data_IF_782701241483
#
_entry.id   IF_782701241483
#
_cell.length_a   1.000
_cell.length_b   1.000
_cell.length_c   1.000
_cell.angle_alpha   90.00
_cell.angle_beta   90.00
_cell.angle_gamma   90.00
#
_symmetry.space_group_name_H-M   'P 1'
#
loop_
_entity.id
_entity.type
_entity.pdbx_description
1 polymer ?
#
# COMPACT_ATOMS: atom_id res chain seq x y z
N UNK A 1 8.07 -21.58 -1.68
CA UNK A 1 6.52 -22.58 -2.96
C UNK A 1 5.64 -20.94 -2.52
N UNK A 2 5.71 -20.91 -3.95
CA UNK A 2 4.84 -19.56 -4.55
C UNK A 2 3.11 -19.74 -3.68
N UNK A 3 2.39 -18.08 -4.10
CA UNK A 3 1.40 -18.35 -2.77
C UNK A 3 0.55 -19.07 -3.27
N UNK A 4 -0.24 -19.89 -2.20
CA UNK A 4 -2.08 -20.18 -2.49
C UNK A 4 -2.87 -19.68 -2.62
N UNK A 5 -3.31 -19.35 -4.15
CA UNK A 5 -4.47 -18.17 -4.73
C UNK A 5 -5.43 -18.63 -3.90
N UNK A 6 -5.69 -18.44 -2.33
CA UNK A 6 -7.07 -18.23 -2.45
C UNK A 6 -7.09 -16.41 -1.73
N UNK A 7 -7.59 -15.92 -2.30
CA UNK A 7 -7.76 -14.46 -2.93
C UNK A 7 -6.99 -14.39 -4.15
N UNK A 8 -7.40 -13.73 -4.87
CA UNK A 8 -6.70 -13.14 -5.98
C UNK A 8 -5.35 -12.17 -5.93
N UNK A 9 -4.89 -12.01 -5.27
CA UNK A 9 -3.77 -10.78 -4.80
C UNK A 9 -2.57 -11.70 -4.72
N UNK A 10 -1.58 -10.75 -5.60
CA UNK A 10 -0.01 -10.91 -5.50
C UNK A 10 0.35 -10.05 -3.72
N UNK A 11 0.87 -11.35 -2.74
CA UNK A 11 1.12 -11.01 -1.87
C UNK A 11 2.56 -10.21 -1.33
N UNK A 12 3.27 -9.10 -0.18
CA UNK A 12 4.29 -9.10 -0.47
C UNK A 12 4.31 -8.67 0.92
N UNK A 13 5.16 -9.47 1.80
CA UNK A 13 4.94 -9.93 2.73
C UNK A 13 3.74 -10.60 3.68
N UNK A 14 3.74 -10.45 5.30
CA UNK A 14 3.31 -11.13 6.12
C UNK A 14 2.35 -9.82 6.66
N UNK A 15 0.67 -10.09 6.47
CA UNK A 15 0.50 -8.95 7.49
C UNK A 15 -0.09 -9.21 8.35
N UNK A 16 0.52 -8.51 9.71
CA UNK A 16 -0.20 -8.72 10.99
C UNK A 16 -1.06 -8.04 11.72
N UNK A 17 -1.08 -6.48 11.97
CA UNK A 17 -2.08 -5.36 12.53
C UNK A 17 -2.20 -4.21 11.34
N UNK A 18 -1.15 -4.26 10.61
CA UNK A 18 -1.11 -2.68 9.01
C UNK A 18 -1.01 -4.00 7.96
N UNK A 19 -1.19 -3.63 6.71
CA UNK A 19 -1.50 -3.76 5.63
C UNK A 19 -1.77 -2.59 4.83
N UNK A 20 -1.07 -2.76 3.59
CA UNK A 20 -1.34 -1.85 2.21
C UNK A 20 -2.15 -2.63 1.27
N UNK A 21 -3.27 -2.41 0.19
CA UNK A 21 -3.95 -3.19 -0.69
C UNK A 21 -4.13 -2.12 -2.21
N UNK A 22 -3.66 -2.57 -3.13
CA UNK A 22 -4.04 -1.67 -4.41
C UNK A 22 -4.21 -2.79 -5.80
N UNK A 23 -4.54 -2.16 -6.38
CA UNK A 23 -4.95 -2.83 -7.58
C UNK A 23 -4.03 -3.61 -8.20
N UNK A 24 -3.12 -2.24 -8.63
CA UNK A 24 -2.28 -2.83 -9.61
C UNK A 24 -0.72 -3.54 -8.97
N UNK A 25 0.17 -4.32 -9.80
CA UNK A 25 1.17 -5.01 -9.14
C UNK A 25 2.61 -4.07 -9.22
N UNK A 26 2.62 -3.14 -10.17
CA UNK A 26 3.41 -1.78 -10.28
C UNK A 26 3.22 -0.87 -8.97
N UNK A 27 1.80 -0.31 -9.30
CA UNK A 27 1.93 0.67 -7.96
C UNK A 27 2.52 0.22 -6.63
N UNK A 28 2.05 -1.33 -6.55
CA UNK A 28 2.19 -1.46 -5.22
C UNK A 28 3.60 -1.81 -4.83
N UNK A 29 4.79 -2.29 -6.17
CA UNK A 29 5.77 -2.36 -6.28
C UNK A 29 6.57 -0.79 -6.27
N UNK A 30 5.85 0.22 -6.59
CA UNK A 30 6.39 1.15 -6.74
C UNK A 30 6.62 1.69 -5.49
N UNK A 31 5.69 1.53 -4.04
CA UNK A 31 5.09 1.68 -2.74
C UNK A 31 6.52 0.94 -2.21
N UNK A 32 6.75 -0.58 -2.31
CA UNK A 32 7.52 -0.80 -1.76
C UNK A 32 8.64 -0.51 -1.73
N UNK A 33 9.09 0.22 -3.22
CA UNK A 33 10.73 0.49 -2.96
C UNK A 33 10.85 2.18 -2.21
N UNK A 34 9.61 2.35 -1.39
CA UNK A 34 10.19 3.28 -0.44
C UNK A 34 9.32 2.78 1.22
N UNK A 35 8.80 1.77 1.45
CA UNK A 35 8.15 0.91 2.30
C UNK A 35 8.46 -0.32 2.24
N UNK A 36 9.58 -0.95 2.59
CA UNK A 36 9.60 -2.03 2.48
C UNK A 36 9.33 -3.09 3.22
N UNK A 37 9.62 -2.99 4.29
CA UNK A 37 8.64 -3.62 5.39
C UNK A 37 7.38 -3.76 5.77
N UNK A 38 6.82 -2.57 4.85
CA UNK A 38 4.98 -2.90 4.45
C UNK A 38 4.30 -4.09 4.28
N UNK A 39 3.80 -4.81 4.84
CA UNK A 39 3.33 -5.86 4.14
C UNK A 39 2.12 -5.39 3.18
N UNK A 40 2.09 -5.93 1.29
CA UNK A 40 1.50 -5.54 0.65
C UNK A 40 0.06 -6.52 -0.22
N UNK A 41 -0.69 -6.17 -0.65
CA UNK A 41 -1.25 -7.24 -1.38
C UNK A 41 -1.50 -6.00 -2.81
N UNK A 42 -1.22 -6.67 -3.98
CA UNK A 42 -1.88 -5.84 -5.22
C UNK A 42 -3.15 -7.24 -5.78
N UNK A 43 -4.02 -6.51 -5.65
CA UNK A 43 -5.36 -7.26 -5.97
C UNK A 43 -5.64 -7.61 -7.62
N UNK A 44 -4.78 -6.86 -8.26
CA UNK A 44 -4.85 -7.00 -9.93
C UNK A 44 -6.32 -6.72 -10.25
N UNK A 45 -7.22 -6.20 -10.02
CA UNK A 45 -8.36 -5.52 -10.20
C UNK A 45 -9.24 -5.10 -9.45
N UNK A 46 -10.30 -4.26 -9.63
CA UNK A 46 -10.95 -3.34 -8.30
C UNK A 46 -11.68 -4.43 -8.00
N UNK A 47 -12.59 -5.44 -8.71
CA UNK A 47 -13.17 -6.62 -8.45
C UNK A 47 -12.45 -7.02 -6.76
N UNK A 48 -11.36 -7.85 -7.11
CA UNK A 48 -10.17 -8.52 -6.52
C UNK A 48 -10.18 -7.74 -5.12
N UNK A 49 -9.79 -6.03 -5.32
CA UNK A 49 -9.32 -5.18 -4.47
C UNK A 49 -11.00 -5.19 -3.10
N UNK A 50 -11.67 -5.02 -4.20
CA UNK A 50 -12.73 -4.79 -2.98
C UNK A 50 -13.08 -5.92 -2.31
N UNK A 51 -12.82 -7.47 -2.83
CA UNK A 51 -12.88 -8.95 -2.32
C UNK A 51 -11.90 -8.87 -1.35
N UNK A 52 -10.58 -8.52 -1.00
CA UNK A 52 -9.67 -8.78 -0.12
C UNK A 52 -9.98 -9.26 0.97
N UNK A 53 -9.44 -10.42 1.77
CA UNK A 53 -9.91 -10.94 3.03
C UNK A 53 -8.70 -9.92 4.48
N UNK A 54 -9.64 -9.88 5.13
CA UNK A 54 -8.72 -9.40 6.21
C UNK A 54 -8.06 -10.55 7.11
N UNK A 55 -7.26 -10.18 7.77
CA UNK A 55 -6.74 -10.98 8.67
C UNK A 55 -7.27 -10.26 10.00
N UNK A 56 -7.49 -11.25 11.14
CA UNK A 56 -7.83 -11.07 11.95
C UNK A 56 -7.29 -9.92 13.01
N UNK A 57 -6.39 -10.18 12.68
CA UNK A 57 -5.21 -9.15 13.54
C UNK A 57 -5.17 -7.69 13.05
N UNK A 58 -5.90 -7.43 11.79
CA UNK A 58 -5.91 -6.36 11.31
C UNK A 58 -6.74 -5.24 11.81
N UNK A 59 -5.82 -4.20 12.37
CA UNK A 59 -6.20 -2.50 12.76
C UNK A 59 -6.61 -1.80 11.79
N UNK A 60 -5.12 -1.79 11.19
CA UNK A 60 -5.44 -0.70 9.79
C UNK A 60 -4.91 -0.87 8.04
N UNK A 61 -5.68 -0.46 7.57
CA UNK A 61 -5.59 -1.19 6.00
C UNK A 61 -5.34 0.59 5.50
N UNK A 62 -4.57 0.54 4.62
CA UNK A 62 -3.79 1.65 3.85
C UNK A 62 -4.45 1.14 2.40
N UNK A 63 -5.44 1.75 1.53
CA UNK A 63 -5.48 1.76 -0.07
C UNK A 63 -5.04 2.49 -0.83
N UNK A 64 -4.91 1.56 -2.07
CA UNK A 64 -3.55 2.45 -2.51
C UNK A 64 -4.00 2.73 -3.89
N UNK A 65 -4.83 3.84 -3.94
CA UNK A 65 -5.74 4.18 -4.88
C UNK A 65 -4.60 4.52 -6.44
N UNK A 66 -5.72 3.74 -7.08
CA UNK A 66 -5.23 3.76 -9.00
C UNK A 66 -6.02 4.94 -9.21
N UNK A 67 -5.59 6.13 -10.03
CA UNK A 67 -6.83 6.87 -10.20
C UNK A 67 -7.63 7.13 -11.42
N UNK A 68 -8.33 5.98 -11.36
CA UNK A 68 -9.70 5.62 -12.56
C UNK A 68 -10.91 5.54 -11.76
N UNK A 69 -11.83 5.57 -12.38
CA UNK A 69 -13.20 5.56 -11.66
C UNK A 69 -13.81 4.00 -11.36
N UNK A 70 -13.18 2.64 -11.93
CA UNK A 70 -13.41 1.74 -11.20
C UNK A 70 -12.99 1.32 -9.79
N UNK A 71 -11.33 1.84 -9.61
CA UNK A 71 -10.69 2.03 -8.29
C UNK A 71 -11.13 2.84 -7.37
N UNK A 72 -12.08 3.96 -7.32
CA UNK A 72 -13.16 4.49 -6.83
C UNK A 72 -13.98 3.75 -5.72
N UNK A 73 -14.47 3.29 -6.74
CA UNK A 73 -15.95 2.32 -6.41
C UNK A 73 -15.33 1.10 -5.71
N UNK A 74 -14.40 0.44 -5.49
CA UNK A 74 -13.27 -0.47 -5.51
C UNK A 74 -12.83 -0.35 -3.66
N UNK A 75 -12.43 1.26 -4.01
CA UNK A 75 -11.85 1.41 -3.06
C UNK A 75 -13.07 1.91 -1.86
N UNK A 76 -14.12 2.41 -1.78
CA UNK A 76 -15.01 3.16 -1.87
C UNK A 76 -15.50 1.82 -0.83
N UNK A 77 -15.92 0.58 -1.25
CA UNK A 77 -16.51 -0.62 -1.05
C UNK A 77 -15.83 -1.41 -0.15
N UNK A 78 -14.10 -1.42 -0.50
CA UNK A 78 -12.87 -2.29 0.25
C UNK A 78 -13.07 -1.56 1.79
N UNK A 79 -13.56 0.33 1.94
CA UNK A 79 -13.00 1.44 3.17
C UNK A 79 -14.35 0.80 3.92
N UNK A 80 -15.38 1.04 3.05
CA UNK A 80 -17.38 0.55 4.17
C UNK A 80 -16.77 -0.99 4.67
N UNK A 81 -16.32 -1.79 3.94
CA UNK A 81 -16.42 -3.16 4.42
C UNK A 81 -15.17 -3.36 5.23
N UNK A 82 -14.38 -2.77 5.74
CA UNK A 82 -13.06 -3.08 6.48
C UNK A 82 -13.48 -1.85 7.88
N UNK A 83 -14.27 -0.93 7.68
CA UNK A 83 -14.90 -0.37 8.88
C UNK A 83 -15.64 -1.08 9.57
N UNK A 84 -16.44 -1.30 8.69
CA UNK A 84 -18.02 -2.34 9.37
C UNK A 84 -17.16 -3.57 10.21
N UNK A 85 -16.02 -4.24 9.91
CA UNK A 85 -15.05 -4.81 11.33
C UNK A 85 -14.36 -4.46 11.97
N UNK A 86 -14.24 -2.46 12.31
CA UNK A 86 -13.35 -1.85 12.95
C UNK A 86 -11.90 -1.58 12.81
N UNK A 87 -12.20 -2.05 11.38
CA UNK A 87 -10.50 -1.57 10.94
C UNK A 87 -10.42 -0.17 10.15
N UNK A 88 -8.84 0.20 10.57
CA UNK A 88 -9.09 1.81 10.30
C UNK A 88 -8.29 2.12 8.84
N UNK A 89 -9.44 2.78 7.88
CA UNK A 89 -8.99 2.51 6.56
C UNK A 89 -8.56 4.15 6.43
N UNK A 90 -7.39 3.90 5.31
CA UNK A 90 -6.12 4.96 5.14
C UNK A 90 -5.75 5.15 3.38
N UNK A 91 -6.47 5.93 2.63
CA UNK A 91 -6.43 6.49 1.39
C UNK A 91 -4.95 7.01 0.99
N UNK A 92 -3.97 6.00 0.41
CA UNK A 92 -2.95 6.50 -0.20
C UNK A 92 -3.25 6.91 -1.64
N UNK A 93 -2.82 8.01 -2.40
CA UNK A 93 -2.99 8.81 -3.35
C UNK A 93 -1.24 9.03 -4.09
N UNK A 94 -1.62 9.35 -5.42
CA UNK A 94 -0.23 9.61 -5.37
C UNK A 94 -0.46 11.25 -6.06
N UNK A 95 0.78 11.42 -6.44
CA UNK A 95 0.93 13.29 -6.99
C UNK A 95 0.89 13.78 -7.72
N UNK A 96 1.27 12.70 -9.05
CA UNK A 96 1.09 12.84 -10.21
C UNK A 96 0.63 11.83 -11.15
N UNK A 97 -0.39 11.37 -10.84
CA UNK A 97 -1.43 10.95 -11.49
C UNK A 97 -1.08 9.39 -10.78
N UNK A 98 0.34 8.60 -10.91
CA UNK A 98 0.86 7.60 -10.44
C UNK A 98 1.30 7.12 -9.68
N UNK A 99 2.14 6.19 -9.07
CA UNK A 99 2.95 5.96 -8.16
C UNK A 99 4.30 5.86 -8.49
N UNK A 100 4.41 4.79 -9.66
CA UNK A 100 5.51 4.44 -10.78
C UNK A 100 6.33 6.28 -11.21
N UNK A 101 5.57 7.07 -11.96
CA UNK A 101 5.55 8.31 -12.53
C UNK A 101 5.79 9.18 -11.19
N UNK A 102 5.60 9.15 -10.36
CA UNK A 102 6.25 9.50 -9.05
C UNK A 102 7.44 9.63 -8.70
N UNK A 103 7.54 8.10 -8.52
CA UNK A 103 8.89 7.39 -8.29
C UNK A 103 10.08 7.95 -9.21
N UNK A 104 9.72 7.58 -10.61
CA UNK A 104 10.67 7.94 -11.66
C UNK A 104 10.88 9.06 -11.72
N UNK A 105 10.09 10.50 -11.40
CA UNK A 105 9.77 11.97 -11.69
C UNK A 105 10.45 12.40 -10.18
N UNK A 106 10.14 12.26 -9.43
CA UNK A 106 10.12 13.33 -8.35
C UNK A 106 11.47 12.37 -6.97
N UNK A 107 11.53 10.94 -7.89
CA UNK A 107 12.67 9.82 -7.23
C UNK A 107 12.09 9.33 -5.41
N UNK A 108 13.00 8.58 -5.14
CA UNK A 108 12.44 8.20 -3.81
C UNK A 108 12.07 8.76 -2.29
N UNK A 109 13.05 10.25 -2.43
CA UNK A 109 13.09 10.63 -1.48
C UNK A 109 12.03 11.60 -0.85
N UNK A 110 11.32 11.85 -2.19
CA UNK A 110 10.31 13.18 -2.57
C UNK A 110 8.62 12.28 -2.48
N UNK A 111 9.16 10.80 -2.74
CA UNK A 111 7.64 9.93 -3.05
C UNK A 111 7.86 9.53 -1.00
N UNK A 112 8.51 9.62 -0.51
CA UNK A 112 8.86 9.09 0.61
C UNK A 112 8.21 10.59 1.64
N UNK A 113 8.24 11.54 0.90
CA UNK A 113 7.82 12.92 2.05
C UNK A 113 6.48 12.80 1.82
N UNK A 114 6.03 12.73 0.50
CA UNK A 114 4.63 12.40 0.36
C UNK A 114 3.72 11.94 0.93
N UNK A 115 4.22 10.52 0.86
CA UNK A 115 3.85 9.15 1.87
C UNK A 115 3.77 10.01 3.28
N UNK A 116 4.79 10.23 3.82
CA UNK A 116 5.34 10.67 5.21
C UNK A 116 3.50 11.33 5.78
N UNK A 117 3.51 12.67 5.25
CA UNK A 117 2.04 13.19 5.69
C UNK A 117 0.86 11.84 5.18
N UNK A 118 0.72 11.36 4.56
CA UNK A 118 -0.23 10.29 4.07
C UNK A 118 -0.35 9.39 5.33
N UNK A 119 0.58 8.53 5.90
CA UNK A 119 0.51 7.42 7.01
C UNK A 119 0.43 8.12 8.06
N UNK A 120 -0.58 7.21 9.47
CA UNK A 120 -0.81 7.24 10.46
C UNK A 120 0.90 7.85 11.38
N UNK A 121 0.88 9.06 11.79
CA UNK A 121 2.25 9.26 12.73
C UNK A 121 2.76 7.81 13.42
N UNK A 122 2.05 6.88 13.96
CA UNK A 122 2.91 5.52 14.89
C UNK A 122 3.36 4.59 13.54
N UNK A 123 3.20 4.62 12.53
CA UNK A 123 3.20 3.91 11.63
C UNK A 123 4.54 4.44 10.88
N UNK A 124 4.59 5.27 10.40
CA UNK A 124 6.13 6.13 9.73
C UNK A 124 7.33 5.53 10.34
N UNK A 125 7.39 5.40 11.43
CA UNK A 125 8.84 4.79 11.81
C UNK A 125 9.00 3.51 11.99
N UNK A 126 7.78 2.63 11.33
CA UNK A 126 8.27 1.15 10.95
C UNK A 126 7.92 0.83 9.63
N UNK A 127 7.28 1.72 9.07
CA UNK A 127 7.54 1.38 7.27
C UNK A 127 7.89 2.51 6.40
N UNK A 128 8.39 3.79 6.92
CA UNK A 128 8.90 4.36 5.80
C UNK A 128 10.56 4.59 6.87
N UNK A 129 10.82 3.55 6.33
CA UNK A 129 12.72 3.72 7.15
C UNK A 129 13.12 4.52 6.13
N UNK A 130 14.21 5.36 6.66
CA UNK A 130 15.47 6.08 6.06
C UNK A 130 16.32 4.31 5.51
N UNK A 131 16.30 4.24 4.02
CA UNK A 131 17.78 3.74 3.91
C UNK A 131 18.72 4.71 4.62
N UNK A 132 19.30 4.05 5.33
CA UNK A 132 21.09 4.52 5.28
C UNK A 132 21.56 3.53 4.64
N UNK A 133 21.78 4.53 3.24
CA UNK A 133 22.36 4.29 2.27
C UNK A 133 23.83 4.19 3.52
N UNK A 134 24.38 3.12 4.03
CA UNK A 134 25.84 2.83 4.45
C UNK A 134 27.03 3.28 3.42
N UNK A 135 26.77 4.67 3.26
CA UNK A 135 28.05 5.73 2.58
C UNK A 135 29.03 6.11 3.83
N UNK A 136 29.24 5.10 5.19
CA UNK A 136 30.83 5.13 5.42
C UNK A 136 31.63 4.85 4.55
N UNK A 137 32.01 5.56 4.26
CA UNK A 137 33.44 5.04 3.34
C UNK A 137 33.87 5.96 2.33
N UNK A 138 34.51 7.30 2.90
CA UNK A 138 35.62 7.81 2.56
C UNK A 138 36.28 8.87 3.22
#
# INVERSE_FOLDING_TARGET
AMGHLLGHAVRFGVADDVMAAGEGIETMLSLRCVMPTMPMNAALSAAHLSAILFPATLRRLYIVRDDDPAGDGATENLSTRAETVGIETITLSPHCGDFNGDLRRLGRDALRAALRIQIAPEDVGRFLHLDVCAGAGR
#
